data_IF_479829873917
#
_entry.id   IF_479829873917
#
_cell.length_a   1.000
_cell.length_b   1.000
_cell.length_c   1.000
_cell.angle_alpha   90.00
_cell.angle_beta   90.00
_cell.angle_gamma   90.00
#
_symmetry.space_group_name_H-M   'P 1'
#
loop_
_entity.id
_entity.type
_entity.pdbx_description
1 polymer ?
#
# COMPACT_ATOMS: atom_id res chain seq x y z
N UNK A 1 16.04 11.48 -44.63
CA UNK A 1 14.61 11.61 -44.21
C UNK A 1 15.17 9.73 -43.03
N UNK A 2 15.53 9.98 -42.09
CA UNK A 2 16.11 8.92 -40.70
C UNK A 2 14.76 8.81 -40.45
N UNK A 3 14.47 8.13 -40.47
CA UNK A 3 12.95 7.24 -39.35
C UNK A 3 13.58 6.45 -38.47
N UNK A 4 13.43 7.38 -37.02
CA UNK A 4 14.04 6.98 -35.59
C UNK A 4 12.95 5.46 -35.42
N UNK A 5 13.98 4.76 -35.42
CA UNK A 5 13.51 3.37 -35.19
C UNK A 5 12.84 3.09 -33.43
N UNK A 6 11.87 3.89 -33.00
CA UNK A 6 11.74 3.42 -31.06
C UNK A 6 11.25 2.43 -31.42
N UNK A 7 12.72 1.82 -30.79
CA UNK A 7 12.73 0.72 -30.30
C UNK A 7 11.25 0.56 -28.54
N UNK A 8 10.27 -0.58 -28.85
CA UNK A 8 9.36 -0.24 -27.83
C UNK A 8 10.47 -0.39 -26.19
N UNK A 9 10.27 0.27 -24.96
CA UNK A 9 11.09 -0.45 -23.76
C UNK A 9 10.90 -1.95 -23.73
N UNK A 10 12.04 -2.45 -23.20
CA UNK A 10 11.88 -4.25 -23.14
C UNK A 10 11.21 -4.04 -21.73
N UNK A 11 9.46 -4.94 -21.70
CA UNK A 11 9.03 -5.40 -20.25
C UNK A 11 10.01 -5.64 -19.46
N UNK A 12 9.39 -5.77 -18.15
CA UNK A 12 10.15 -5.69 -16.82
C UNK A 12 9.71 -7.66 -17.12
N UNK A 13 10.68 -8.18 -16.47
CA UNK A 13 11.04 -9.35 -15.83
C UNK A 13 10.16 -9.85 -14.68
N UNK A 14 9.84 -10.76 -14.24
CA UNK A 14 9.49 -11.37 -12.70
C UNK A 14 10.35 -11.09 -11.69
N UNK A 15 11.62 -11.11 -11.82
CA UNK A 15 12.37 -10.93 -10.90
C UNK A 15 12.10 -9.05 -10.74
N UNK A 16 12.15 -8.22 -11.76
CA UNK A 16 12.40 -7.06 -11.63
C UNK A 16 11.17 -6.48 -10.90
N UNK A 17 10.13 -7.21 -11.14
CA UNK A 17 8.90 -6.50 -10.75
C UNK A 17 8.63 -6.74 -9.37
N UNK A 18 9.08 -8.30 -9.40
CA UNK A 18 8.96 -8.37 -7.81
C UNK A 18 10.17 -7.79 -7.23
N UNK A 19 10.90 -7.02 -7.20
CA UNK A 19 12.24 -6.10 -6.72
C UNK A 19 11.50 -4.51 -6.65
N UNK A 20 10.76 -4.33 -7.33
CA UNK A 20 9.86 -3.15 -7.18
C UNK A 20 9.05 -3.26 -5.95
N UNK A 21 7.96 -4.29 -6.28
CA UNK A 21 7.10 -4.48 -5.15
C UNK A 21 7.44 -4.66 -4.02
N UNK A 22 8.59 -5.50 -3.70
CA UNK A 22 9.41 -5.35 -2.48
C UNK A 22 10.01 -3.61 -1.65
N UNK A 23 10.57 -3.00 -3.10
CA UNK A 23 11.05 -1.96 -2.59
C UNK A 23 9.78 -0.58 -2.00
N UNK A 24 8.78 -0.78 -2.79
CA UNK A 24 7.74 0.23 -2.18
C UNK A 24 6.92 -0.44 -1.35
N UNK A 25 6.74 -1.71 -0.80
CA UNK A 25 6.45 -2.31 0.11
C UNK A 25 7.52 -1.81 1.45
N UNK A 26 8.40 -1.66 1.62
CA UNK A 26 9.20 -1.01 2.36
C UNK A 26 8.93 0.45 2.34
N UNK A 27 8.90 1.09 1.26
CA UNK A 27 8.75 2.64 0.98
C UNK A 27 7.28 3.32 1.97
N UNK A 28 5.93 2.14 1.63
CA UNK A 28 4.83 2.61 2.28
C UNK A 28 5.12 2.21 3.83
N UNK A 29 5.83 1.26 4.58
CA UNK A 29 6.27 1.14 5.83
C UNK A 29 7.06 2.58 6.12
N UNK A 30 7.97 3.01 5.26
CA UNK A 30 8.42 4.26 6.11
C UNK A 30 7.68 5.81 5.88
N UNK A 31 6.61 5.59 4.73
CA UNK A 31 5.56 6.78 4.63
C UNK A 31 4.80 6.66 6.10
N UNK A 32 4.51 5.48 6.45
CA UNK A 32 3.28 5.28 7.65
C UNK A 32 4.03 5.67 8.90
N UNK A 33 5.11 5.10 9.21
CA UNK A 33 6.18 5.77 10.05
C UNK A 33 6.23 7.23 10.17
N UNK A 34 6.23 8.11 9.17
CA UNK A 34 6.80 9.21 9.30
C UNK A 34 5.59 10.34 9.48
N UNK A 35 4.27 9.36 8.95
CA UNK A 35 2.72 9.76 9.62
C UNK A 35 2.51 9.57 11.27
N UNK A 36 3.12 8.76 11.53
CA UNK A 36 3.11 7.81 13.12
C UNK A 36 1.86 7.28 12.94
N UNK A 37 1.18 6.69 11.97
CA UNK A 37 0.24 5.77 11.72
C UNK A 37 0.29 4.45 12.74
N UNK A 38 -0.84 4.12 13.02
CA UNK A 38 -0.73 2.69 14.10
C UNK A 38 -0.05 1.39 13.09
N UNK A 39 0.28 0.41 13.95
CA UNK A 39 0.66 -0.75 13.24
C UNK A 39 -0.17 -1.45 12.31
N UNK A 40 -1.47 -1.45 12.84
CA UNK A 40 -2.88 -1.25 12.21
C UNK A 40 -3.31 -1.14 10.81
N UNK A 41 -3.10 0.36 10.23
CA UNK A 41 -2.83 1.06 9.46
C UNK A 41 -2.16 0.45 8.38
N UNK A 42 -0.46 0.32 8.82
CA UNK A 42 0.11 -0.32 8.03
C UNK A 42 0.05 -1.83 7.80
N UNK A 43 -0.68 -2.43 8.48
CA UNK A 43 -0.63 -3.76 7.66
C UNK A 43 -1.85 -3.75 7.25
N UNK A 44 -2.80 -3.13 7.00
CA UNK A 44 -3.92 -2.83 6.16
C UNK A 44 -3.52 -2.58 4.69
N UNK A 45 -2.84 -1.75 4.47
CA UNK A 45 -2.16 -1.08 3.83
C UNK A 45 -1.49 -1.83 3.09
N UNK A 46 -0.45 -2.04 3.84
CA UNK A 46 0.40 -3.56 2.79
C UNK A 46 -0.17 -4.90 2.78
N UNK A 47 -1.29 -5.41 3.25
CA UNK A 47 -2.32 -6.22 2.43
C UNK A 47 -3.11 -6.22 0.97
N UNK A 48 -3.18 -4.82 0.93
CA UNK A 48 -3.99 -3.99 0.07
C UNK A 48 -3.06 -3.73 -1.12
N UNK A 49 -1.94 -3.36 -0.99
CA UNK A 49 -0.89 -3.52 -1.75
C UNK A 49 -0.16 -4.76 -2.23
N UNK A 50 -0.19 -5.90 -1.54
CA UNK A 50 -0.10 -6.98 -2.00
C UNK A 50 -1.41 -7.65 -3.19
N UNK A 51 -2.72 -7.66 -2.52
CA UNK A 51 -3.65 -8.15 -3.32
C UNK A 51 -3.71 -7.50 -4.33
N UNK A 52 -3.60 -5.84 -4.41
CA UNK A 52 -3.77 -5.56 -6.12
C UNK A 52 -2.94 -6.03 -6.52
N UNK A 53 -0.93 -6.27 -6.30
CA UNK A 53 -0.29 -6.58 -7.22
C UNK A 53 -0.52 -8.02 -7.07
N UNK A 54 -1.66 -8.94 -7.25
CA UNK A 54 -1.61 -10.34 -7.44
C UNK A 54 -2.12 -10.37 -8.76
N UNK A 55 -3.26 -9.34 -9.03
CA UNK A 55 -4.18 -8.90 -10.07
C UNK A 55 -3.32 -8.13 -11.37
N UNK A 56 -2.93 -6.88 -10.80
CA UNK A 56 -2.03 -6.25 -11.70
C UNK A 56 -1.21 -6.10 -11.76
N UNK A 57 -0.18 -5.85 -13.10
CA UNK A 57 1.28 -5.47 -13.15
C UNK A 57 1.58 -4.04 -12.77
N UNK A 58 3.09 -3.83 -12.12
CA UNK A 58 3.44 -2.86 -11.89
C UNK A 58 3.59 -2.08 -13.39
N UNK A 59 4.29 -2.01 -14.13
CA UNK A 59 3.79 -1.60 -15.52
C UNK A 59 2.70 -1.10 -15.65
N UNK A 60 1.41 -1.73 -15.52
CA UNK A 60 0.10 -1.00 -16.30
C UNK A 60 -0.24 0.12 -14.76
N UNK A 61 0.33 0.00 -13.87
CA UNK A 61 -0.07 0.56 -12.41
C UNK A 61 1.45 0.92 -11.43
N UNK A 62 1.35 2.72 -11.87
CA UNK A 62 2.73 2.56 -11.03
C UNK A 62 2.60 2.60 -9.46
N UNK A 63 3.59 1.24 -8.83
CA UNK A 63 3.53 1.28 -7.26
C UNK A 63 3.55 2.40 -6.26
N UNK A 64 4.42 3.42 -6.83
CA UNK A 64 4.18 4.95 -5.95
C UNK A 64 2.58 5.43 -6.00
N UNK A 65 2.19 5.15 -6.96
CA UNK A 65 0.66 5.56 -7.04
C UNK A 65 -0.38 4.92 -6.26
N UNK A 66 -0.12 3.53 -6.37
CA UNK A 66 -0.99 2.67 -5.72
C UNK A 66 -0.47 2.06 -4.31
N UNK A 67 0.46 2.18 -3.81
CA UNK A 67 0.92 2.67 -2.64
C UNK A 67 0.40 3.86 -1.67
N UNK A 68 0.40 4.86 -1.95
CA UNK A 68 -0.33 5.98 -1.39
C UNK A 68 -1.90 6.03 -1.36
N UNK A 69 -2.49 5.03 -2.69
CA UNK A 69 -3.84 5.24 -2.72
C UNK A 69 -4.27 4.25 -1.34
N UNK A 70 -3.01 3.08 -1.31
CA UNK A 70 -3.07 1.77 -0.56
C UNK A 70 -3.45 2.38 1.36
N UNK A 71 -2.29 3.83 1.68
CA UNK A 71 -2.58 3.92 2.68
C UNK A 71 -3.51 5.01 2.89
N UNK A 72 -3.99 5.98 2.03
CA UNK A 72 -5.45 6.71 2.50
C UNK A 72 -6.48 6.24 2.66
N UNK A 73 -6.43 4.51 1.52
CA UNK A 73 -7.99 3.58 1.80
C UNK A 73 -7.64 2.93 3.28
N UNK A 74 -6.68 2.55 3.55
CA UNK A 74 -6.26 1.92 4.67
C UNK A 74 -6.64 2.88 6.02
N UNK A 75 -6.34 4.34 5.70
CA UNK A 75 -7.00 5.12 7.22
C UNK A 75 -8.10 5.49 7.07
N UNK A 76 -8.79 5.53 6.08
CA UNK A 76 -10.41 5.56 6.32
C UNK A 76 -11.03 3.97 6.73
N UNK A 77 -10.45 3.12 6.21
CA UNK A 77 -11.19 2.13 6.91
C UNK A 77 -11.14 1.23 8.51
N UNK A 78 -10.03 1.99 9.08
CA UNK A 78 -9.26 1.64 10.20
C UNK A 78 -10.30 3.30 10.99
N UNK A 79 -10.76 4.25 10.50
CA UNK A 79 -11.14 5.19 10.90
C UNK A 79 -10.13 6.53 11.69
N UNK A 80 -8.80 6.36 11.06
CA UNK A 80 -8.02 7.35 10.98
C UNK A 80 -8.43 8.36 10.03
N UNK A 81 -8.65 9.98 11.01
CA UNK A 81 -9.01 10.72 9.76
C UNK A 81 -7.48 11.38 8.90
N UNK A 82 -7.19 11.54 8.24
CA UNK A 82 -6.45 11.17 7.03
C UNK A 82 -6.92 12.21 5.83
N UNK A 83 -7.38 13.56 4.93
CA UNK A 83 -6.97 13.97 3.89
C UNK A 83 -6.21 13.57 3.04
N UNK A 84 -6.54 13.20 1.97
CA UNK A 84 -5.47 13.21 0.35
C UNK A 84 -4.70 14.03 0.36
N UNK A 85 -5.06 15.42 0.75
CA UNK A 85 -4.36 16.35 0.90
C UNK A 85 -3.20 16.44 1.32
N UNK A 86 -3.47 16.36 2.77
CA UNK A 86 -2.45 15.99 4.01
C UNK A 86 -1.31 15.08 3.72
N UNK A 87 -1.60 14.20 3.14
CA UNK A 87 -0.53 12.78 2.64
C UNK A 87 0.10 13.13 1.46
N UNK A 88 -0.71 13.72 0.57
CA UNK A 88 -0.26 14.79 -0.69
C UNK A 88 0.85 15.42 -0.09
N UNK A 89 0.79 16.27 0.36
CA UNK A 89 1.71 17.28 1.07
C UNK A 89 3.02 16.55 2.03
N UNK A 90 2.93 15.65 2.49
CA UNK A 90 3.87 15.15 3.07
C UNK A 90 4.71 14.23 2.07
N UNK A 91 4.01 14.09 1.22
CA UNK A 91 5.26 12.99 -0.07
C UNK A 91 5.70 13.74 -1.15
N UNK A 92 4.98 14.98 -0.80
CA UNK A 92 4.89 16.09 -2.26
C UNK A 92 4.77 15.36 -3.69
N UNK A 93 3.76 14.90 -3.78
CA UNK A 93 2.58 14.21 -4.81
C UNK A 93 1.12 15.11 -4.67
N UNK A 94 0.88 15.28 -6.04
CA UNK A 94 -0.18 15.98 -6.05
C UNK A 94 -1.78 14.51 -5.62
N UNK A 95 -2.35 14.89 -5.11
CA UNK A 95 -3.42 14.58 -3.97
C UNK A 95 -4.73 13.90 -5.20
N UNK A 96 -4.52 14.46 -5.95
CA UNK A 96 -5.82 14.16 -7.17
C UNK A 96 -5.38 12.84 -7.52
N UNK A 97 -3.67 12.21 -7.79
CA UNK A 97 -3.69 11.01 -8.01
C UNK A 97 -4.21 10.08 -7.33
N UNK A 98 -4.00 10.43 -5.75
CA UNK A 98 -4.84 8.90 -4.65
C UNK A 98 -6.14 8.99 -5.21
N UNK A 99 -6.92 10.32 -5.38
CA UNK A 99 -8.28 10.18 -5.47
C UNK A 99 -8.39 8.96 -6.96
N UNK A 100 -8.18 9.78 -8.20
CA UNK A 100 -8.58 8.67 -9.17
C UNK A 100 -8.07 6.88 -9.18
N UNK A 101 -7.02 6.96 -8.66
CA UNK A 101 -7.16 5.53 -8.15
C UNK A 101 -7.52 4.40 -7.29
N UNK A 102 -8.30 5.55 -6.48
CA UNK A 102 -9.31 5.08 -4.90
C UNK A 102 -10.36 3.77 -5.82
N UNK A 103 -11.18 3.94 -6.36
CA UNK A 103 -11.72 3.21 -7.04
C UNK A 103 -11.71 2.03 -7.88
N UNK A 104 -10.22 2.54 -8.47
CA UNK A 104 -9.70 1.24 -9.08
C UNK A 104 -9.14 0.07 -8.14
N UNK A 105 -7.98 0.90 -7.21
CA UNK A 105 -7.74 -0.17 -5.68
C UNK A 105 -8.68 -0.85 -5.15
N UNK A 106 -10.05 -0.02 -4.88
CA UNK A 106 -11.31 -0.65 -4.19
C UNK A 106 -11.74 -1.57 -5.06
N UNK A 107 -11.68 -1.44 -5.91
CA UNK A 107 -12.40 -2.24 -7.36
C UNK A 107 -11.58 -3.70 -7.18
N UNK A 108 -10.37 -3.49 -7.35
CA UNK A 108 -9.20 -4.48 -7.33
C UNK A 108 -9.15 -5.61 -6.21
N UNK A 109 -9.61 -4.70 -5.07
CA UNK A 109 -9.78 -5.39 -3.63
C UNK A 109 -10.83 -6.24 -3.84
N UNK A 110 -11.68 -6.38 -4.33
CA UNK A 110 -12.89 -7.21 -4.21
C UNK A 110 -14.12 -6.06 -3.39
N UNK A 111 -14.07 -4.84 -3.34
CA UNK A 111 -14.15 -4.08 -1.84
C UNK A 111 -14.13 -5.22 -0.40
N UNK A 112 -13.41 -6.36 -0.47
CA UNK A 112 -13.08 -6.95 0.41
C UNK A 112 -11.68 -5.82 1.40
N UNK A 113 -12.22 -5.43 2.56
CA UNK A 113 -11.62 -3.85 2.65
C UNK A 113 -11.38 -4.51 4.56
N UNK A 114 -11.73 -5.22 4.83
CA UNK A 114 -11.49 -5.66 6.49
C UNK A 114 -10.43 -6.68 6.16
N UNK A 115 -9.47 -6.03 7.42
CA UNK A 115 -8.35 -6.91 7.47
C UNK A 115 -7.94 -7.20 8.77
N UNK A 116 -7.73 -8.22 9.11
CA UNK A 116 -7.49 -8.88 10.19
C UNK A 116 -5.71 -9.00 10.58
N UNK A 117 -5.16 -7.77 11.23
CA UNK A 117 -3.91 -7.94 11.59
C UNK A 117 -3.27 -8.75 13.18
N UNK A 118 -2.01 -9.42 12.78
CA UNK A 118 -2.11 -10.66 13.81
C UNK A 118 -1.45 -9.41 15.26
N UNK A 119 -1.32 -8.10 15.27
CA UNK A 119 -1.30 -7.66 16.82
C UNK A 119 -1.57 -8.30 17.57
N UNK A 120 -3.69 -7.56 17.65
CA UNK A 120 -4.35 -8.40 19.19
C UNK A 120 -4.24 -9.64 19.07
N UNK A 121 -4.13 -10.60 18.46
CA UNK A 121 -3.96 -11.81 18.74
C UNK A 121 -2.48 -12.02 19.05
N UNK A 122 -1.52 -11.07 19.08
CA UNK A 122 0.02 -11.50 19.67
C UNK A 122 -0.03 -10.81 21.20
N UNK A 123 -0.86 -9.60 21.04
CA UNK A 123 -1.03 -9.38 22.69
C UNK A 123 -1.89 -10.38 23.17
N UNK A 124 -3.15 -10.75 22.95
CA UNK A 124 -3.74 -11.60 23.76
C UNK A 124 -3.04 -12.88 24.09
N UNK A 125 -1.85 -13.34 23.08
CA UNK A 125 -1.12 -14.81 23.97
C UNK A 125 -0.33 -14.27 25.12
N UNK A 126 0.63 -13.11 24.60
CA UNK A 126 1.20 -12.79 25.75
C UNK A 126 0.64 -11.97 27.29
N UNK A 127 -0.36 -11.64 27.39
CA UNK A 127 -1.15 -11.12 28.46
C UNK A 127 -1.53 -12.60 29.33
N UNK A 128 -1.99 -13.77 28.19
CA UNK A 128 -2.56 -15.22 28.67
C UNK A 128 -1.02 -15.84 28.67
N UNK A 129 -0.15 -15.12 28.82
CA UNK A 129 1.38 -15.95 29.19
C UNK A 129 2.08 -15.22 30.75
N UNK A 130 1.75 -14.08 30.58
CA UNK A 130 1.85 -13.69 32.04
C UNK A 130 0.91 -13.65 33.06
N UNK A 131 -0.25 -14.28 32.89
CA UNK A 131 -1.23 -14.38 34.13
C UNK A 131 -0.73 -15.92 34.19
N UNK A 132 -0.51 -17.00 33.12
CA UNK A 132 -0.04 -18.14 33.69
C UNK A 132 1.32 -17.97 35.01
N UNK A 133 2.18 -16.82 34.60
CA UNK A 133 3.49 -17.33 35.59
C UNK A 133 3.21 -16.08 36.82
N UNK A 134 1.90 -16.34 37.46
CA UNK A 134 1.76 -15.45 38.45
C UNK A 134 0.99 -16.35 39.08
#
# INVERSE_FOLDING_TARGET
MSADKHSRPKPLNIEEEQFMRVFYENKLREVCSAFYFPNKIQATALIYFKRFYLQWSVMEHHPKHIMLTCVYAACKIEENHVSAEELGKGISQDHQMILNYEMIVSQSLEFDLIVYAPYRSVEGFVNDMEKLHL
#
